data_IF_242900646771
#
_entry.id   IF_242900646771
#
_cell.length_a   1.000
_cell.length_b   1.000
_cell.length_c   1.000
_cell.angle_alpha   90.00
_cell.angle_beta   90.00
_cell.angle_gamma   90.00
#
_symmetry.space_group_name_H-M   'P 1'
#
loop_
_entity.id
_entity.type
_entity.pdbx_description
1 polymer ?
#
# COMPACT_ATOMS: atom_id res chain seq x y z
N UNK A 1 6.44 28.50 -1.88
CA UNK A 1 6.14 27.63 -1.22
C UNK A 1 4.99 26.85 -1.46
N UNK A 2 4.60 25.31 -1.87
CA UNK A 2 3.31 24.53 -2.08
C UNK A 2 2.56 24.78 -1.02
N UNK A 3 1.23 24.76 -1.45
CA UNK A 3 -0.17 24.71 -0.02
C UNK A 3 0.08 23.25 0.53
N UNK A 4 -0.50 23.13 1.42
CA UNK A 4 -0.75 21.79 2.28
C UNK A 4 -2.35 21.83 1.84
N UNK A 5 -2.76 20.40 1.18
CA UNK A 5 -3.65 19.77 1.19
C UNK A 5 -4.53 19.22 2.72
N UNK A 6 -5.48 20.51 2.83
CA UNK A 6 -6.14 19.71 4.37
C UNK A 6 -7.08 18.63 3.88
N UNK A 7 -7.55 18.17 2.91
CA UNK A 7 -8.26 17.02 2.55
C UNK A 7 -7.39 15.51 2.52
N UNK A 8 -7.82 14.72 3.62
CA UNK A 8 -7.30 13.34 3.80
C UNK A 8 -6.83 12.64 2.49
N UNK A 9 -5.68 12.33 2.61
CA UNK A 9 -4.76 11.18 1.38
C UNK A 9 -6.05 9.91 1.47
N UNK A 10 -6.37 10.20 0.22
CA UNK A 10 -7.05 8.47 -0.30
C UNK A 10 -5.80 7.34 -0.29
N UNK A 11 -6.43 6.25 0.44
CA UNK A 11 -5.18 4.94 0.69
C UNK A 11 -5.40 4.51 -0.86
N UNK A 12 -3.92 3.68 -1.50
CA UNK A 12 -4.31 3.12 -2.67
C UNK A 12 -4.95 1.98 -2.87
N UNK A 13 -5.85 2.52 -4.30
CA UNK A 13 -6.63 1.35 -4.50
C UNK A 13 -5.81 0.32 -5.10
N UNK A 14 -4.76 0.16 -5.56
CA UNK A 14 -3.77 -1.17 -6.10
C UNK A 14 -2.73 -1.72 -5.05
N UNK A 15 -2.74 -3.10 -5.19
CA UNK A 15 -1.81 -3.91 -4.89
C UNK A 15 -0.73 -4.22 -5.76
N UNK A 16 0.52 -4.26 -5.40
CA UNK A 16 1.49 -4.64 -6.82
C UNK A 16 2.39 -5.49 -6.04
N UNK A 17 2.60 -6.55 -7.08
CA UNK A 17 3.25 -7.79 -7.12
C UNK A 17 4.19 -8.25 -8.16
N UNK A 18 5.37 -9.13 -7.24
CA UNK A 18 6.68 -9.56 -8.74
C UNK A 18 6.18 -11.31 -9.29
N UNK A 19 5.53 -11.06 -10.20
CA UNK A 19 5.65 -12.08 -10.88
C UNK A 19 6.67 -13.13 -11.07
N UNK A 20 6.47 -14.12 -10.28
CA UNK A 20 7.49 -15.08 -10.65
C UNK A 20 8.06 -16.04 -11.87
N UNK A 21 7.12 -15.77 -12.85
CA UNK A 21 7.14 -16.46 -13.86
C UNK A 21 8.15 -15.94 -15.11
N UNK A 22 7.53 -14.60 -14.88
CA UNK A 22 7.98 -13.19 -15.89
C UNK A 22 9.18 -12.65 -15.22
N UNK A 23 9.16 -12.41 -14.01
CA UNK A 23 9.71 -11.29 -13.04
C UNK A 23 9.01 -9.96 -13.34
N UNK A 24 7.84 -10.06 -13.56
CA UNK A 24 7.56 -7.88 -13.66
C UNK A 24 6.34 -7.79 -12.73
N UNK A 25 6.39 -6.88 -12.76
CA UNK A 25 5.51 -5.36 -11.51
C UNK A 25 4.09 -5.79 -12.41
N UNK A 26 3.51 -6.39 -11.27
CA UNK A 26 1.94 -6.77 -11.70
C UNK A 26 0.91 -6.16 -10.66
N UNK A 27 0.27 -4.98 -11.21
CA UNK A 27 -0.74 -4.19 -10.93
C UNK A 27 -2.32 -4.76 -10.69
N UNK A 28 -2.96 -5.23 -9.30
CA UNK A 28 -3.57 -5.59 -9.50
C UNK A 28 -4.85 -4.47 -8.36
N UNK A 29 -6.48 -4.39 -9.13
CA UNK A 29 -7.06 -3.53 -8.41
C UNK A 29 -7.47 -4.19 -6.94
N UNK A 30 -7.08 -3.80 -5.68
CA UNK A 30 -8.05 -4.00 -4.15
C UNK A 30 -9.67 -4.62 -4.35
N UNK A 31 -10.39 -5.15 -4.23
CA UNK A 31 -11.33 -5.91 -4.09
C UNK A 31 -11.97 -5.11 -3.24
N UNK A 32 -13.14 -4.24 -3.08
CA UNK A 32 -13.77 -3.10 -2.01
C UNK A 32 -13.84 -4.13 -0.53
N UNK A 33 -14.01 -5.19 -0.72
CA UNK A 33 -14.24 -6.66 0.61
C UNK A 33 -12.87 -6.39 1.30
N UNK A 34 -11.65 -5.92 0.56
CA UNK A 34 -10.51 -6.55 1.49
C UNK A 34 -9.90 -5.06 2.07
N UNK A 35 -10.48 -4.09 2.05
CA UNK A 35 -10.14 -2.83 2.43
C UNK A 35 -9.94 -2.52 4.25
N UNK A 36 -9.77 -3.67 4.92
CA UNK A 36 -9.80 -3.21 6.25
C UNK A 36 -8.67 -3.94 6.64
N UNK A 37 -7.61 -4.13 5.71
CA UNK A 37 -5.86 -4.76 6.38
C UNK A 37 -4.94 -3.69 5.84
N UNK A 38 -5.07 -2.50 5.93
CA UNK A 38 -3.95 -1.91 6.59
C UNK A 38 -3.60 -2.01 7.91
N UNK A 39 -3.69 -2.67 8.41
CA UNK A 39 -2.43 -2.87 9.79
C UNK A 39 -1.21 -2.17 9.38
N UNK A 40 -1.33 -0.69 9.78
CA UNK A 40 0.25 -0.56 10.13
C UNK A 40 0.61 -1.28 11.66
N UNK A 41 0.86 -2.37 11.42
CA UNK A 41 1.28 -3.29 12.42
C UNK A 41 2.83 -2.60 12.51
N UNK A 42 3.31 -1.87 12.90
CA UNK A 42 4.57 -1.39 13.28
C UNK A 42 5.89 -2.00 13.50
N UNK A 43 6.89 -2.11 12.11
CA UNK A 43 8.07 -2.52 12.34
C UNK A 43 8.89 -2.06 13.42
N UNK A 44 8.49 -3.16 14.78
CA UNK A 44 9.15 -3.13 15.59
C UNK A 44 10.86 -3.33 14.86
N UNK A 45 11.70 -2.62 14.69
CA UNK A 45 13.04 -3.23 14.87
C UNK A 45 13.73 -3.08 15.89
N UNK A 46 13.61 -4.62 16.72
CA UNK A 46 14.39 -4.86 17.48
C UNK A 46 15.79 -4.79 17.26
N UNK A 47 16.61 -3.61 17.94
CA UNK A 47 17.91 -3.62 18.43
C UNK A 47 18.69 -4.49 19.25
N UNK A 48 19.34 -5.27 18.67
CA UNK A 48 20.18 -5.89 20.02
C UNK A 48 21.69 -5.01 19.85
#
# INVERSE_FOLDING_TARGET
MAKASEKPLQPNPFRTYRDPKTGLWVVVPIPETESHFHSSDGQKISTD
#
